data_IF_079813404922
#
_entry.id   IF_079813404922
#
_cell.length_a   1.000
_cell.length_b   1.000
_cell.length_c   1.000
_cell.angle_alpha   90.00
_cell.angle_beta   90.00
_cell.angle_gamma   90.00
#
_symmetry.space_group_name_H-M   'P 1'
#
loop_
_entity.id
_entity.type
_entity.pdbx_description
1 polymer ?
#
# COMPACT_ATOMS: atom_id res chain seq x y z
N UNK A 1 21.33 -16.16 17.93
CA UNK A 1 20.78 -15.78 16.34
C UNK A 1 20.91 -14.82 16.04
N UNK A 2 22.55 -14.63 15.14
CA UNK A 2 23.14 -13.13 13.83
C UNK A 2 21.93 -13.11 13.01
N UNK A 3 21.50 -12.08 13.50
CA UNK A 3 20.00 -11.76 12.18
C UNK A 3 20.21 -11.49 11.05
N UNK A 4 20.00 -12.51 9.86
CA UNK A 4 19.77 -12.26 8.64
C UNK A 4 18.90 -10.98 7.94
N UNK A 5 19.65 -10.54 7.20
CA UNK A 5 18.33 -9.63 6.96
C UNK A 5 17.71 -9.99 5.61
N UNK A 6 16.31 -10.03 6.01
CA UNK A 6 15.44 -11.34 4.76
C UNK A 6 14.46 -9.46 3.78
N UNK A 7 14.98 -10.31 2.52
CA UNK A 7 14.66 -9.39 1.49
C UNK A 7 13.21 -9.29 1.06
N UNK A 8 12.73 -8.18 1.46
CA UNK A 8 11.32 -8.73 1.03
C UNK A 8 10.48 -7.62 -0.24
N UNK A 9 9.69 -8.15 -1.13
CA UNK A 9 9.44 -7.16 -2.48
C UNK A 9 7.49 -7.41 -2.23
N UNK A 10 7.24 -6.26 -2.57
CA UNK A 10 5.28 -6.51 -3.02
C UNK A 10 5.33 -6.36 -4.24
N UNK A 11 3.72 -6.53 -4.62
CA UNK A 11 3.58 -5.80 -5.68
C UNK A 11 2.34 -5.87 -5.83
N UNK A 12 2.07 -4.52 -6.34
CA UNK A 12 0.65 -4.21 -6.87
C UNK A 12 -0.02 -4.47 -8.51
N UNK A 13 -1.00 -5.60 -7.95
CA UNK A 13 -1.60 -6.13 -9.71
C UNK A 13 -2.81 -4.80 -10.14
N UNK A 14 -2.87 -4.91 -11.28
CA UNK A 14 -3.86 -4.34 -12.08
C UNK A 14 -5.34 -5.31 -11.68
N UNK A 15 -6.39 -3.76 -11.59
CA UNK A 15 -7.46 -4.41 -11.23
C UNK A 15 -8.11 -5.95 -12.62
N UNK A 16 -9.17 -7.15 -11.55
CA UNK A 16 -9.16 -8.18 -12.45
C UNK A 16 -10.77 -7.59 -13.23
N UNK A 17 -11.22 -8.08 -13.75
CA UNK A 17 -12.57 -7.43 -14.57
C UNK A 17 -13.67 -7.99 -13.35
N UNK A 18 -14.07 -8.29 -12.67
CA UNK A 18 -14.75 -8.38 -11.29
C UNK A 18 -14.74 -6.83 -10.74
N UNK A 19 -13.45 -6.19 -10.37
CA UNK A 19 -12.99 -4.71 -10.15
C UNK A 19 -13.74 -3.78 -10.93
N UNK A 20 -13.05 -3.95 -12.10
CA UNK A 20 -13.43 -3.34 -13.40
C UNK A 20 -14.72 -3.44 -13.23
N UNK A 21 -15.77 -4.00 -13.56
CA UNK A 21 -17.23 -4.05 -13.50
C UNK A 21 -17.66 -3.53 -12.66
N UNK A 22 -17.41 -3.83 -11.35
CA UNK A 22 -17.85 -2.93 -9.73
C UNK A 22 -17.27 -1.72 -9.58
N UNK A 23 -16.44 -0.84 -10.69
CA UNK A 23 -15.66 0.41 -10.09
C UNK A 23 -15.35 0.40 -9.28
N UNK A 24 -14.47 -1.09 -8.99
CA UNK A 24 -13.76 -0.55 -7.73
C UNK A 24 -12.70 0.32 -7.88
N UNK A 25 -12.05 0.92 -6.59
CA UNK A 25 -11.07 2.24 -6.07
C UNK A 25 -9.93 1.30 -5.81
N UNK A 26 -8.68 2.19 -6.17
CA UNK A 26 -7.35 1.45 -6.19
C UNK A 26 -6.97 2.02 -4.74
N UNK A 27 -6.64 1.61 -3.61
CA UNK A 27 -6.40 2.46 -2.42
C UNK A 27 -5.09 2.01 -2.22
N UNK A 28 -3.88 1.65 -3.05
CA UNK A 28 -3.07 1.25 -3.14
C UNK A 28 -2.01 1.65 -3.94
N UNK A 29 -1.20 2.68 -3.64
CA UNK A 29 -0.42 3.68 -4.72
C UNK A 29 1.31 2.82 -4.02
N UNK A 30 1.83 2.82 -4.91
CA UNK A 30 3.50 2.48 -4.39
C UNK A 30 4.09 4.05 -4.50
N UNK A 31 5.38 4.10 -4.03
CA UNK A 31 6.27 5.52 -4.28
C UNK A 31 7.21 5.37 -4.13
N UNK A 32 8.07 4.97 -5.11
CA UNK A 32 9.18 4.09 -4.59
C UNK A 32 9.34 2.66 -4.36
N UNK A 33 10.12 2.32 -2.76
CA UNK A 33 9.98 1.26 -2.54
C UNK A 33 9.08 0.95 -1.46
N UNK A 34 8.44 2.26 -1.45
CA UNK A 34 7.13 2.25 -0.27
C UNK A 34 5.55 2.22 -0.85
N UNK A 35 5.56 1.39 -0.21
CA UNK A 35 3.71 1.11 -0.23
C UNK A 35 2.52 2.13 0.42
N UNK A 36 1.71 3.23 -0.16
CA UNK A 36 0.68 3.75 0.80
C UNK A 36 -0.61 3.32 0.57
N UNK A 37 -1.22 3.34 1.44
CA UNK A 37 -2.83 2.72 1.33
C UNK A 37 -3.27 3.57 1.70
N UNK A 38 -4.04 3.88 0.42
CA UNK A 38 -4.98 5.29 0.88
C UNK A 38 -6.31 5.12 0.97
N UNK A 39 -6.44 5.05 2.16
CA UNK A 39 -7.98 4.82 3.26
C UNK A 39 -8.56 4.12 2.97
N UNK A 40 -8.35 3.37 3.73
CA UNK A 40 -9.34 2.09 4.06
C UNK A 40 -9.64 1.35 5.01
N UNK A 41 -9.44 2.50 6.55
CA UNK A 41 -9.86 1.68 8.33
C UNK A 41 -9.93 3.21 8.52
N UNK A 42 -9.55 4.55 8.72
CA UNK A 42 -10.24 5.86 9.01
C UNK A 42 -10.33 7.03 8.09
N UNK A 43 -11.86 6.86 9.18
CA UNK A 43 -12.92 8.05 8.96
C UNK A 43 -11.87 9.12 9.26
N UNK A 44 -11.66 10.17 8.69
CA UNK A 44 -11.36 11.43 8.95
C UNK A 44 -10.19 11.93 7.98
N UNK A 45 -10.23 12.77 7.78
CA UNK A 45 -8.87 13.44 6.91
C UNK A 45 -7.16 12.94 6.40
N UNK A 46 -7.51 12.28 5.31
CA UNK A 46 -6.41 13.09 4.33
C UNK A 46 -5.09 13.44 4.81
N UNK A 47 -4.14 12.82 5.49
CA UNK A 47 -3.19 12.26 5.58
C UNK A 47 -2.88 10.91 5.64
N UNK A 48 -2.55 10.78 4.48
CA UNK A 48 -1.59 9.28 4.58
C UNK A 48 -0.18 9.41 5.02
N UNK A 49 0.09 8.93 6.00
CA UNK A 49 1.06 8.86 6.87
C UNK A 49 2.56 8.37 6.07
N UNK A 50 2.99 8.97 5.58
CA UNK A 50 4.45 8.64 5.06
C UNK A 50 5.18 8.27 6.13
N UNK A 51 5.38 6.37 5.86
CA UNK A 51 5.93 5.57 7.12
C UNK A 51 7.41 5.87 6.91
N UNK A 52 7.61 6.97 6.99
CA UNK A 52 9.76 7.41 7.15
C UNK A 52 10.12 7.76 8.50
N UNK A 53 8.98 7.50 9.79
CA UNK A 53 9.37 8.04 11.06
C UNK A 53 9.32 6.72 11.80
N UNK A 54 10.22 5.65 11.26
CA UNK A 54 10.26 4.37 11.94
C UNK A 54 11.75 4.07 11.90
N UNK A 55 12.83 5.28 12.36
CA UNK A 55 14.06 4.91 12.10
C UNK A 55 14.30 4.84 13.48
#
# INVERSE_FOLDING_TARGET
>A
MAGASVKVAVRVRPFSARESSRQAKCVIQMRGNTTCEWGASLGGSGQGRDPQGWG
#
